data_IF_374404497886
#
_entry.id   IF_374404497886
#
_cell.length_a   1.000
_cell.length_b   1.000
_cell.length_c   1.000
_cell.angle_alpha   90.00
_cell.angle_beta   90.00
_cell.angle_gamma   90.00
#
_symmetry.space_group_name_H-M   'P 1'
#
loop_
_entity.id
_entity.type
_entity.pdbx_description
1 polymer ?
#
# COMPACT_ATOMS: atom_id res chain seq x y z
N UNK A 1 5.84 1.95 -7.88
CA UNK A 1 4.90 3.28 -8.23
C UNK A 1 5.14 4.37 -7.19
N UNK A 2 4.70 5.08 -7.34
CA UNK A 2 4.74 6.40 -6.67
C UNK A 2 3.40 6.59 -5.73
N UNK A 3 3.61 6.86 -4.18
CA UNK A 3 2.83 6.65 -2.81
C UNK A 3 2.92 8.18 -2.33
N UNK A 4 1.50 8.48 -2.17
CA UNK A 4 1.67 9.54 -1.64
C UNK A 4 1.03 9.40 0.10
N UNK A 5 1.89 9.52 0.81
CA UNK A 5 1.29 9.74 2.80
C UNK A 5 0.38 10.34 2.96
N UNK A 6 -0.28 10.38 3.97
CA UNK A 6 -1.26 11.81 4.41
C UNK A 6 -0.40 12.66 4.91
N UNK A 7 0.96 12.54 5.35
CA UNK A 7 1.92 13.48 5.89
C UNK A 7 2.62 14.43 5.13
N UNK A 8 2.58 14.12 3.28
CA UNK A 8 2.08 14.89 2.09
C UNK A 8 3.71 14.15 1.85
N UNK A 9 4.64 13.14 2.01
CA UNK A 9 5.51 12.78 1.71
C UNK A 9 5.00 11.36 0.36
N UNK A 10 6.17 11.65 -0.22
CA UNK A 10 6.53 10.63 -1.65
C UNK A 10 7.08 9.55 -1.27
N UNK A 11 6.77 8.35 -1.47
CA UNK A 11 7.76 7.25 -1.45
C UNK A 11 7.61 6.18 -2.93
N UNK A 12 8.71 5.98 -3.31
CA UNK A 12 8.94 5.29 -4.25
C UNK A 12 8.52 3.45 -3.86
N UNK A 13 8.01 2.77 -4.04
CA UNK A 13 7.80 1.80 -3.52
C UNK A 13 6.99 0.43 -4.25
N UNK A 14 6.63 -1.08 -4.16
CA UNK A 14 6.21 -1.56 -4.70
C UNK A 14 5.00 -1.81 -3.86
N UNK A 15 3.77 -2.05 -5.14
CA UNK A 15 2.27 -2.51 -4.59
C UNK A 15 2.06 -3.73 -4.35
N UNK A 16 1.51 -4.65 -3.44
CA UNK A 16 1.33 -5.71 -3.34
C UNK A 16 0.08 -6.01 -2.68
N UNK A 17 0.06 -7.42 -3.23
CA UNK A 17 -2.05 -8.02 -3.10
C UNK A 17 -2.88 -7.10 -3.86
N UNK A 18 -2.43 -6.54 -4.83
CA UNK A 18 -3.60 -5.69 -5.78
C UNK A 18 -3.05 -6.19 -7.44
N UNK A 19 -4.25 -7.18 -7.85
CA UNK A 19 -4.45 -7.30 -9.59
C UNK A 19 -3.76 -6.06 -10.63
N UNK A 20 -3.29 -6.38 -11.63
CA UNK A 20 -2.55 -5.14 -12.21
C UNK A 20 -3.72 -4.44 -13.13
N UNK A 21 -4.89 -5.08 -13.18
CA UNK A 21 -6.16 -4.46 -14.11
C UNK A 21 -7.20 -3.92 -12.99
N UNK A 22 -7.03 -3.76 -11.21
CA UNK A 22 -7.25 -3.01 -10.30
C UNK A 22 -7.06 -2.06 -9.99
N UNK A 23 -5.51 -1.66 -10.39
CA UNK A 23 -4.64 -0.66 -9.90
C UNK A 23 -5.26 0.85 -10.63
N UNK A 24 -5.58 1.62 -9.19
CA UNK A 24 -6.21 3.18 -9.88
C UNK A 24 -5.71 4.13 -9.21
N UNK A 25 -5.39 5.34 -10.02
CA UNK A 25 -4.45 6.14 -9.47
C UNK A 25 -5.76 7.19 -8.08
N UNK A 26 -5.13 7.53 -7.18
CA UNK A 26 -5.85 7.43 -5.79
C UNK A 26 -6.57 6.53 -5.17
N UNK A 27 -6.02 5.68 -5.63
CA UNK A 27 -6.60 4.12 -4.63
C UNK A 27 -6.36 4.38 -2.98
N UNK A 28 -6.72 3.87 -2.41
CA UNK A 28 -6.43 4.32 -0.87
C UNK A 28 -5.34 3.17 -0.31
N UNK A 29 -4.15 2.97 0.21
CA UNK A 29 -3.49 1.95 0.35
C UNK A 29 -2.97 2.05 1.91
N UNK A 30 -2.60 0.75 2.38
CA UNK A 30 -1.98 0.92 3.59
C UNK A 30 -0.48 0.36 3.62
N UNK A 31 0.36 0.97 4.82
CA UNK A 31 2.09 0.18 4.63
C UNK A 31 1.90 -1.18 5.55
N UNK A 32 2.67 -1.91 4.84
CA UNK A 32 3.03 -3.21 5.74
C UNK A 32 4.60 -3.57 5.87
N UNK A 33 5.40 -4.11 6.61
CA UNK A 33 6.39 -4.26 6.93
C UNK A 33 6.48 -6.26 6.28
N UNK A 34 7.88 -6.05 5.39
CA UNK A 34 8.06 -7.39 4.95
C UNK A 34 9.63 -7.44 5.64
N UNK A 35 10.21 -8.62 6.24
CA UNK A 35 11.05 -9.02 6.82
C UNK A 35 12.24 -9.59 5.22
N UNK A 36 13.49 -8.91 5.61
CA UNK A 36 14.00 -8.76 4.41
C UNK A 36 15.87 -9.27 5.40
N UNK A 37 16.34 -10.21 5.70
CA UNK A 37 17.11 -10.34 6.71
C UNK A 37 16.75 -9.96 7.77
N UNK A 38 17.97 -8.99 7.72
CA UNK A 38 18.10 -8.11 9.71
C UNK A 38 17.50 -6.71 9.30
N UNK A 39 16.37 -6.42 8.22
CA UNK A 39 15.92 -4.99 7.71
C UNK A 39 14.30 -5.54 7.99
N UNK A 40 13.76 -4.41 7.90
CA UNK A 40 12.44 -4.20 7.77
C UNK A 40 11.89 -3.58 6.36
N UNK A 41 11.24 -4.13 5.21
CA UNK A 41 11.16 -3.03 4.01
C UNK A 41 9.68 -2.83 4.19
N UNK A 42 9.16 -1.47 3.96
CA UNK A 42 8.47 -0.82 3.72
C UNK A 42 8.02 -1.22 2.44
N UNK A 43 6.28 -2.22 2.54
CA UNK A 43 5.70 -2.31 1.12
C UNK A 43 4.23 -1.77 1.41
N UNK A 44 3.35 -1.91 0.33
CA UNK A 44 1.65 -1.07 0.34
C UNK A 44 1.33 -1.87 -0.39
N UNK A 45 -0.09 -2.43 0.58
CA UNK A 45 -1.37 -2.99 -0.46
C UNK A 45 -2.62 -1.88 0.35
N UNK A 46 -3.52 -2.55 -1.10
CA UNK A 46 -5.18 -1.90 -1.03
C UNK A 46 -5.64 -1.93 0.37
N UNK A 47 -5.98 -0.71 1.02
CA UNK A 47 -6.83 -1.22 1.97
C UNK A 47 -8.11 -2.04 2.12
N UNK A 48 -8.47 -2.92 2.61
CA UNK A 48 -9.57 -3.80 2.49
C UNK A 48 -10.85 -3.43 2.63
N UNK A 49 -11.61 -3.58 1.76
CA UNK A 49 -12.81 -2.95 1.59
C UNK A 49 -13.18 -3.08 3.38
N UNK A 50 -13.74 -2.39 3.44
CA UNK A 50 -14.48 -1.60 4.86
C UNK A 50 -16.04 -2.37 4.48
N UNK A 51 -16.31 -3.67 5.24
CA UNK A 51 -17.76 -4.07 4.67
C UNK A 51 -18.59 -3.51 6.02
N UNK A 52 -18.98 -1.99 5.86
CA UNK A 52 -20.37 -1.47 6.94
C UNK A 52 -21.15 -2.84 7.15
N UNK A 53 -20.70 -3.28 8.11
CA UNK A 53 -22.23 -4.71 9.11
C UNK A 53 -22.87 -3.31 10.08
N UNK A 54 -24.28 -2.82 9.53
CA UNK A 54 -24.75 -2.00 10.42
C UNK A 54 -24.83 -3.12 11.61
#
# INVERSE_FOLDING_TARGET
MVVELEEGVRVVSNLMDCPLDEVAIGQPVEVYFQPLGDLSLPLFRPVPAVSDQG
#
